data_IF_148353965905
#
_entry.id   IF_148353965905
#
_cell.length_a   1.000
_cell.length_b   1.000
_cell.length_c   1.000
_cell.angle_alpha   90.00
_cell.angle_beta   90.00
_cell.angle_gamma   90.00
#
_symmetry.space_group_name_H-M   'P 1'
#
loop_
_entity.id
_entity.type
_entity.pdbx_description
1 polymer ?
#
# COMPACT_ATOMS: atom_id res chain seq x y z
N UNK A 1 -6.18 -4.61 -15.40
CA UNK A 1 -6.84 -3.33 -15.11
C UNK A 1 -7.23 -2.77 -14.09
N UNK A 2 -6.79 -2.18 -13.00
CA UNK A 2 -7.61 -1.51 -11.97
C UNK A 2 -8.29 -0.01 -12.42
N UNK A 3 -7.53 0.01 -13.24
CA UNK A 3 -7.97 1.58 -13.95
C UNK A 3 -9.19 1.93 -14.82
N UNK A 4 -10.19 2.56 -14.00
CA UNK A 4 -11.66 2.93 -14.21
C UNK A 4 -12.76 2.04 -13.49
N UNK A 5 -12.07 0.78 -13.03
CA UNK A 5 -13.32 0.20 -12.01
C UNK A 5 -13.00 0.55 -10.56
N UNK A 6 -14.48 0.51 -9.71
CA UNK A 6 -14.25 0.60 -8.50
C UNK A 6 -15.44 -0.96 -7.83
N UNK A 7 -14.85 -1.24 -6.44
CA UNK A 7 -15.07 -2.32 -5.53
C UNK A 7 -15.52 -2.43 -4.46
N UNK A 8 -16.46 -2.66 -3.76
CA UNK A 8 -17.02 -2.64 -2.67
C UNK A 8 -16.14 -2.97 -1.29
N UNK A 9 -15.38 -3.80 -1.71
CA UNK A 9 -14.27 -4.60 -1.01
C UNK A 9 -12.72 -4.33 -1.75
N UNK A 10 -11.03 -4.40 -1.09
CA UNK A 10 -10.42 -4.18 -2.23
C UNK A 10 -9.59 -4.66 -1.26
N UNK A 11 -8.41 -5.63 -1.86
CA UNK A 11 -7.29 -6.19 -0.72
C UNK A 11 -6.10 -5.93 -1.74
N UNK A 12 -5.52 -4.71 -0.92
CA UNK A 12 -3.78 -4.33 -1.63
C UNK A 12 -2.86 -5.19 -0.77
N UNK A 13 -2.20 -6.00 -1.00
CA UNK A 13 -0.97 -6.85 -0.85
C UNK A 13 -0.11 -6.68 -0.91
N UNK A 14 0.94 -6.87 -0.35
CA UNK A 14 2.68 -6.47 -0.79
C UNK A 14 2.62 -4.95 0.01
N UNK A 15 2.00 -4.34 0.49
CA UNK A 15 2.86 -2.75 1.46
C UNK A 15 3.81 -3.01 1.99
N UNK A 16 4.98 -2.95 1.65
CA UNK A 16 5.98 -3.60 2.32
C UNK A 16 7.33 -2.08 1.76
N UNK A 17 7.74 -2.00 2.57
CA UNK A 17 9.20 -0.46 2.21
C UNK A 17 9.75 -0.92 0.49
N UNK A 18 10.24 -2.22 0.54
CA UNK A 18 10.98 -2.66 -0.55
C UNK A 18 10.13 -2.79 -2.04
N UNK A 19 8.67 -3.23 -1.75
CA UNK A 19 7.73 -3.17 -2.72
C UNK A 19 6.93 -2.09 -3.27
N UNK A 20 6.74 -1.22 -2.27
CA UNK A 20 5.38 -0.13 -2.23
C UNK A 20 6.40 0.76 -1.34
N UNK A 21 6.89 1.75 -1.72
CA UNK A 21 7.94 2.22 -2.98
C UNK A 21 8.43 0.79 -3.39
N UNK A 22 8.70 0.51 -4.67
CA UNK A 22 9.61 -0.10 -4.95
C UNK A 22 11.17 0.33 -4.93
N UNK A 23 11.62 -1.21 -4.30
CA UNK A 23 13.09 -0.47 -4.33
C UNK A 23 14.21 0.23 -5.21
N UNK A 24 13.57 0.32 -6.32
CA UNK A 24 14.52 0.91 -7.30
C UNK A 24 14.25 2.16 -7.17
N UNK A 25 13.93 3.07 -6.86
CA UNK A 25 12.88 4.27 -6.80
C UNK A 25 14.31 5.39 -6.05
N UNK A 26 14.92 6.13 -6.56
CA UNK A 26 15.72 6.98 -6.47
C UNK A 26 15.55 8.09 -6.28
N UNK A 27 14.58 8.67 -7.17
CA UNK A 27 13.94 10.00 -7.37
C UNK A 27 12.75 10.37 -6.46
N UNK A 28 12.54 11.58 -6.00
CA UNK A 28 11.27 12.08 -5.58
C UNK A 28 10.24 11.76 -6.62
N UNK A 29 10.63 11.74 -7.78
CA UNK A 29 9.81 11.90 -8.78
C UNK A 29 8.92 10.54 -9.11
N UNK A 30 9.82 9.55 -8.27
CA UNK A 30 9.82 8.58 -8.93
C UNK A 30 8.74 7.77 -7.68
N UNK A 31 9.35 8.30 -6.16
CA UNK A 31 8.46 8.11 -5.33
C UNK A 31 7.07 8.83 -5.16
N UNK A 32 6.88 9.67 -5.55
CA UNK A 32 5.62 10.55 -5.62
C UNK A 32 4.77 9.50 -6.70
N UNK A 33 5.49 9.39 -7.80
CA UNK A 33 4.86 8.25 -8.86
C UNK A 33 4.10 7.13 -8.08
N UNK A 34 4.84 6.45 -7.30
CA UNK A 34 4.55 4.83 -6.69
C UNK A 34 3.47 5.66 -5.16
N UNK A 35 3.77 6.57 -4.77
CA UNK A 35 2.38 7.41 -3.87
C UNK A 35 1.34 7.54 -4.99
N UNK A 36 1.33 7.68 -5.76
CA UNK A 36 0.00 8.02 -6.79
C UNK A 36 -0.51 6.62 -6.95
N UNK A 37 0.39 5.55 -7.19
CA UNK A 37 -0.44 4.26 -7.48
C UNK A 37 -0.79 3.95 -6.20
N UNK A 38 -0.32 4.13 -5.01
CA UNK A 38 -1.24 3.64 -4.12
C UNK A 38 -2.20 4.15 -3.57
N UNK A 39 -2.48 5.77 -4.29
CA UNK A 39 -3.80 6.14 -3.66
C UNK A 39 -4.32 5.82 -4.85
N UNK A 40 -4.24 5.43 -6.02
CA UNK A 40 -5.17 4.83 -7.17
C UNK A 40 -6.03 3.55 -6.39
N UNK A 41 -4.85 2.79 -6.16
CA UNK A 41 -5.16 2.06 -5.50
C UNK A 41 -6.16 1.53 -3.99
N UNK A 42 -6.14 2.59 -3.68
CA UNK A 42 -6.99 3.19 -2.12
C UNK A 42 -8.14 3.70 -2.88
N UNK A 43 -8.53 4.40 -3.67
CA UNK A 43 -9.48 4.87 -4.52
C UNK A 43 -10.58 4.03 -5.20
N UNK A 44 -9.91 2.42 -5.04
CA UNK A 44 -10.59 1.81 -5.51
C UNK A 44 -11.69 1.03 -4.83
N UNK A 45 -11.18 1.05 -3.77
CA UNK A 45 -12.47 0.76 -2.71
C UNK A 45 -13.58 1.86 -2.27
N UNK A 46 -14.82 1.33 -2.06
CA UNK A 46 -15.72 1.63 -2.30
C UNK A 46 -15.99 1.95 -0.38
N UNK A 47 -16.24 0.71 -0.28
CA UNK A 47 -16.91 0.27 1.50
C UNK A 47 -15.27 0.36 2.25
N UNK A 48 -14.33 -1.02 1.90
CA UNK A 48 -13.28 -1.34 2.80
C UNK A 48 -12.21 -1.44 2.32
N UNK A 49 -10.72 -1.19 2.78
CA UNK A 49 -9.68 -1.42 2.07
C UNK A 49 -9.41 -2.66 3.19
N UNK A 50 -8.10 -3.29 2.98
CA UNK A 50 -7.66 -4.33 3.43
C UNK A 50 -6.20 -4.29 2.93
N UNK A 51 -5.64 -4.12 3.68
CA UNK A 51 -3.70 -3.44 3.68
C UNK A 51 -3.09 -4.52 4.33
N UNK A 52 -2.46 -5.65 3.58
CA UNK A 52 -1.58 -6.66 4.27
C UNK A 52 -0.09 -6.58 3.34
N UNK A 53 0.98 -6.71 4.67
CA UNK A 53 2.26 -7.05 3.82
C UNK A 53 2.85 -8.43 5.06
N UNK A 54 3.98 -8.62 4.03
CA UNK A 54 4.72 -9.97 5.33
C UNK A 54 5.57 -9.46 6.56
N UNK A 55 5.22 -10.32 7.55
CA UNK A 55 6.13 -10.32 8.62
C UNK A 55 8.03 -10.21 8.05
N UNK A 56 7.95 -11.61 7.60
CA UNK A 56 8.46 -12.82 7.06
C UNK A 56 8.75 -13.07 5.59
N UNK A 57 10.15 -12.77 4.12
CA UNK A 57 9.73 -13.29 3.14
C UNK A 57 10.72 -14.08 3.32
N UNK A 58 11.26 -15.69 3.37
CA UNK A 58 12.40 -16.67 3.19
C UNK A 58 12.55 -16.45 4.70
N UNK A 59 13.71 -15.88 4.29
CA UNK A 59 14.74 -15.76 5.91
C UNK A 59 14.54 -14.19 6.31
N UNK A 60 14.16 -13.09 5.38
CA UNK A 60 14.47 -11.72 5.34
C UNK A 60 13.11 -11.25 6.31
N UNK A 61 13.27 -10.71 7.25
CA UNK A 61 12.04 -9.98 7.85
C UNK A 61 11.69 -8.48 7.10
N UNK A 62 10.48 -8.25 6.85
CA UNK A 62 10.07 -7.25 6.26
C UNK A 62 9.30 -6.12 7.17
N UNK A 63 9.18 -5.02 6.73
CA UNK A 63 8.57 -4.14 7.37
C UNK A 63 7.74 -3.39 6.05
N UNK A 64 6.42 -2.96 7.34
CA UNK A 64 5.33 -2.01 6.29
C UNK A 64 5.79 -1.40 5.76
N UNK A 65 5.64 -1.06 4.19
CA UNK A 65 5.61 0.38 3.58
C UNK A 65 5.43 1.63 4.13
N UNK A 66 6.41 2.64 4.29
CA UNK A 66 6.24 4.08 4.69
C UNK A 66 5.13 4.51 4.39
N UNK A 67 4.84 4.46 3.35
CA UNK A 67 3.49 5.18 2.71
C UNK A 67 1.62 4.76 3.76
N UNK A 68 2.19 3.92 4.57
CA UNK A 68 1.02 3.10 5.58
C UNK A 68 1.37 3.95 7.08
N UNK A 69 2.44 4.52 7.43
CA UNK A 69 2.81 5.36 8.19
C UNK A 69 2.11 6.96 8.43
N UNK A 70 1.64 7.34 7.19
CA UNK A 70 1.11 8.87 6.51
C UNK A 70 -0.77 8.62 6.77
N UNK A 71 -0.95 7.62 6.50
CA UNK A 71 -2.86 6.91 7.12
C UNK A 71 -3.12 7.76 8.39
N UNK A 72 -4.10 8.77 8.83
CA UNK A 72 -4.55 8.83 9.84
C UNK A 72 -5.04 7.43 10.44
N UNK A 73 -4.78 7.70 11.59
CA UNK A 73 -4.88 6.01 12.65
C UNK A 73 -6.66 6.08 12.94
N UNK A 74 -7.25 7.08 13.09
CA UNK A 74 -8.90 7.33 13.14
C UNK A 74 -9.24 6.62 11.83
N UNK A 75 -8.80 6.58 10.98
CA UNK A 75 -9.29 5.41 9.90
C UNK A 75 -8.97 4.28 10.11
N UNK A 76 -8.48 3.81 10.80
CA UNK A 76 -7.26 2.09 10.63
C UNK A 76 -8.48 1.46 11.50
N UNK A 77 -9.67 0.50 11.28
CA UNK A 77 -10.51 -0.16 12.11
C UNK A 77 -9.55 -1.28 12.63
N UNK A 78 -8.87 -2.04 12.35
CA UNK A 78 -7.82 -2.97 12.66
C UNK A 78 -6.64 -3.12 12.58
N UNK A 79 -5.83 -3.21 13.35
CA UNK A 79 -3.93 -3.32 13.30
C UNK A 79 -4.11 -4.51 13.88
N UNK A 80 -3.25 -5.61 13.27
CA UNK A 80 -2.60 -6.89 13.79
C UNK A 80 -1.57 -6.89 13.04
#
# INVERSE_FOLDING_TARGET
>A
TAKGREWPLVFLIGAEDDLLPIWSCKTLAELEEERRVLYVAMTRAKQRLCISWAKTVSTKSKRPSRFLQALPADLICCRG
#
